data_IF_454008766542
#
_entry.id   IF_454008766542
#
_cell.length_a   1.000
_cell.length_b   1.000
_cell.length_c   1.000
_cell.angle_alpha   90.00
_cell.angle_beta   90.00
_cell.angle_gamma   90.00
#
_symmetry.space_group_name_H-M   'P 1'
#
loop_
_entity.id
_entity.type
_entity.pdbx_description
1 polymer ?
#
# COMPACT_ATOMS: atom_id res chain seq x y z
N UNK A 1 -27.32 -26.20 15.94
CA UNK A 1 -26.89 -25.31 17.23
C UNK A 1 -26.72 -23.91 16.57
N UNK A 2 -26.94 -23.03 16.79
CA UNK A 2 -28.22 -22.68 17.22
C UNK A 2 -27.62 -21.98 18.72
N UNK A 3 -27.61 -20.53 19.05
CA UNK A 3 -27.65 -19.07 19.80
C UNK A 3 -27.95 -17.74 19.27
N UNK A 4 -28.58 -16.99 20.30
CA UNK A 4 -28.68 -15.52 19.55
C UNK A 4 -28.91 -14.89 20.31
N UNK A 5 -27.80 -13.60 20.84
CA UNK A 5 -28.24 -13.10 21.65
C UNK A 5 -27.01 -11.18 21.64
N UNK A 6 -27.93 -10.27 21.16
CA UNK A 6 -27.79 -8.91 21.25
C UNK A 6 -27.04 -8.15 22.19
N UNK A 7 -26.38 -7.59 22.07
CA UNK A 7 -26.93 -6.19 22.01
C UNK A 7 -25.82 -4.52 22.01
N UNK A 8 -25.26 -3.57 21.83
CA UNK A 8 -26.28 -2.58 21.20
C UNK A 8 -25.73 -1.45 21.52
N UNK A 9 -25.32 -0.11 20.63
CA UNK A 9 -26.03 0.86 19.16
C UNK A 9 -24.70 1.83 19.35
N UNK A 10 -24.41 2.61 18.02
CA UNK A 10 -24.92 3.30 16.83
C UNK A 10 -24.39 3.34 15.71
N UNK A 11 -24.91 3.63 14.78
CA UNK A 11 -26.25 3.52 13.98
C UNK A 11 -26.33 2.70 12.89
N UNK A 12 -27.40 2.81 12.27
CA UNK A 12 -27.53 1.55 11.12
C UNK A 12 -27.19 2.52 9.73
N UNK A 13 -26.26 1.85 9.12
CA UNK A 13 -26.36 2.24 7.38
C UNK A 13 -26.62 0.42 6.82
N UNK A 14 -27.59 1.11 6.17
CA UNK A 14 -28.11 0.27 4.84
C UNK A 14 -27.73 0.47 3.79
N UNK A 15 -27.26 -0.74 2.96
CA UNK A 15 -27.12 -0.34 1.63
C UNK A 15 -28.02 -0.88 0.89
N UNK A 16 -28.38 0.07 0.01
CA UNK A 16 -29.25 -0.50 -0.94
C UNK A 16 -28.47 -0.35 -2.84
N UNK A 17 -28.62 -1.56 -2.95
CA UNK A 17 -28.49 -2.18 -4.25
C UNK A 17 -29.46 -2.86 -5.53
N UNK A 18 -29.13 -2.95 -6.38
CA UNK A 18 -30.05 -3.77 -7.22
C UNK A 18 -31.38 -1.73 -7.52
N UNK A 19 -32.04 -2.59 -9.54
CA UNK A 19 -33.02 -1.73 -9.43
C UNK A 19 -33.58 -2.02 -10.50
N UNK A 20 -34.47 -3.04 -10.34
CA UNK A 20 -35.71 -3.59 -10.88
C UNK A 20 -37.03 -3.93 -10.16
N UNK A 21 -37.78 -3.12 -9.69
CA UNK A 21 -38.35 -3.15 -8.00
C UNK A 21 -36.91 -3.04 -6.97
N UNK A 22 -37.19 -2.87 -6.12
CA UNK A 22 -36.07 -1.77 -4.82
C UNK A 22 -36.12 -3.17 -3.64
N UNK A 23 -35.25 -3.76 -3.73
CA UNK A 23 -34.86 -5.03 -2.63
C UNK A 23 -33.97 -3.85 -1.44
N UNK A 24 -34.16 -4.49 -0.45
CA UNK A 24 -33.50 -3.97 0.68
C UNK A 24 -32.49 -5.11 1.01
N UNK A 25 -31.18 -4.82 1.31
CA UNK A 25 -30.13 -6.01 1.97
C UNK A 25 -29.58 -5.23 2.87
N UNK A 26 -29.87 -5.93 4.29
CA UNK A 26 -28.59 -6.06 5.56
C UNK A 26 -27.39 -6.53 5.58
N UNK A 27 -26.83 -5.67 4.94
CA UNK A 27 -24.92 -6.00 4.97
C UNK A 27 -24.48 -6.01 6.04
N UNK A 28 -23.22 -6.40 6.31
CA UNK A 28 -22.51 -6.90 7.71
C UNK A 28 -21.94 -6.17 7.46
N UNK A 29 -21.61 -5.51 9.04
CA UNK A 29 -20.53 -4.14 8.57
C UNK A 29 -19.53 -4.49 9.99
N UNK A 30 -18.46 -4.43 9.86
CA UNK A 30 -16.85 -4.76 10.37
C UNK A 30 -16.15 -3.17 10.61
N UNK A 31 -15.88 -3.46 11.75
CA UNK A 31 -15.14 -1.92 12.51
C UNK A 31 -13.66 -2.24 12.91
N UNK A 32 -12.73 -1.52 12.36
CA UNK A 32 -11.02 -1.70 12.31
C UNK A 32 -10.94 -1.01 13.77
N UNK A 33 -10.03 -1.47 14.76
CA UNK A 33 -9.42 -1.50 16.22
C UNK A 33 -8.32 -0.19 15.63
N UNK A 34 -8.85 0.95 15.39
CA UNK A 34 -8.69 1.95 15.60
C UNK A 34 -8.14 3.17 17.26
N UNK A 35 -7.75 2.77 17.93
CA UNK A 35 -6.69 3.59 19.23
C UNK A 35 -7.22 4.20 19.41
N UNK A 36 -8.58 4.80 19.20
CA UNK A 36 -9.37 5.40 20.20
C UNK A 36 -9.94 6.52 19.17
N UNK A 37 -9.66 6.43 17.65
CA UNK A 37 -10.14 7.98 16.97
C UNK A 37 -11.29 7.84 17.15
N UNK A 38 -11.81 8.93 16.08
CA UNK A 38 -13.34 9.43 16.19
C UNK A 38 -14.14 8.88 15.23
N UNK A 39 -13.64 8.41 13.88
CA UNK A 39 -14.25 7.59 12.48
C UNK A 39 -13.03 6.51 12.91
N UNK A 40 -13.45 5.55 12.07
CA UNK A 40 -12.55 4.69 12.23
C UNK A 40 -12.90 3.76 10.57
N UNK A 41 -11.86 2.96 10.48
CA UNK A 41 -12.06 1.93 8.46
C UNK A 41 -13.28 1.19 9.29
N UNK A 42 -15.03 0.95 8.29
CA UNK A 42 -15.26 -0.10 8.37
C UNK A 42 -15.56 -0.44 7.00
N UNK A 43 -15.61 -1.91 7.12
CA UNK A 43 -16.24 -2.67 5.75
C UNK A 43 -17.35 -3.14 6.00
N UNK A 44 -17.91 -2.78 5.02
CA UNK A 44 -19.47 -2.92 4.93
C UNK A 44 -20.00 -4.18 3.82
N UNK A 45 -20.17 -5.45 4.28
CA UNK A 45 -19.89 -6.96 3.35
C UNK A 45 -21.40 -7.07 2.93
N UNK A 46 -21.99 -6.90 1.29
CA UNK A 46 -23.31 -7.55 1.16
C UNK A 46 -23.46 -8.62 0.08
N UNK A 47 -24.43 -9.32 0.37
CA UNK A 47 -24.64 -10.50 0.04
C UNK A 47 -24.80 -10.44 -1.44
N UNK A 48 -24.29 -10.95 -2.19
CA UNK A 48 -24.12 -10.68 -3.94
C UNK A 48 -25.03 -11.40 -4.14
N UNK A 49 -26.43 -11.30 -4.58
CA UNK A 49 -27.78 -12.09 -4.81
C UNK A 49 -27.34 -12.48 -6.64
N UNK A 50 -27.48 -13.44 -6.93
CA UNK A 50 -27.70 -13.96 -8.80
C UNK A 50 -28.06 -13.21 -9.83
N UNK A 51 -29.50 -12.70 -9.22
CA UNK A 51 -30.51 -12.04 -9.93
C UNK A 51 -30.36 -10.59 -10.04
N UNK A 52 -29.59 -9.68 -9.21
CA UNK A 52 -29.10 -8.30 -9.37
C UNK A 52 -27.74 -8.10 -9.68
N UNK A 53 -27.32 -8.14 -11.13
CA UNK A 53 -26.09 -7.37 -11.59
C UNK A 53 -26.21 -5.89 -11.22
N UNK A 54 -25.95 -5.52 -9.93
CA UNK A 54 -25.63 -4.12 -9.13
C UNK A 54 -24.40 -3.26 -9.57
N UNK A 55 -24.26 -2.68 -10.46
CA UNK A 55 -23.09 -1.84 -10.65
C UNK A 55 -22.91 -0.40 -9.35
N UNK A 56 -23.75 -0.49 -8.63
CA UNK A 56 -23.38 0.86 -8.09
C UNK A 56 -23.92 0.10 -6.58
N UNK A 57 -23.51 0.81 -5.41
CA UNK A 57 -24.72 0.88 -3.91
C UNK A 57 -24.45 2.12 -3.59
N UNK A 58 -25.18 2.15 -2.55
CA UNK A 58 -25.54 3.97 -1.74
C UNK A 58 -25.94 3.54 -0.11
N UNK A 59 -25.28 4.87 0.52
CA UNK A 59 -25.30 4.42 1.71
C UNK A 59 -26.93 5.38 2.38
N UNK A 60 -27.69 4.45 3.07
CA UNK A 60 -28.54 4.73 3.43
C UNK A 60 -28.97 4.30 5.32
N UNK A 61 -29.29 5.81 5.88
CA UNK A 61 -29.76 6.01 7.36
C UNK A 61 -31.10 4.88 7.48
N UNK A 62 -31.79 4.98 6.71
CA UNK A 62 -33.41 4.45 6.55
C UNK A 62 -33.97 3.85 5.32
N UNK A 63 -34.25 2.80 5.52
CA UNK A 63 -35.13 2.05 4.38
C UNK A 63 -36.01 2.71 3.55
N UNK A 64 -35.83 3.95 3.53
CA UNK A 64 -36.82 4.36 2.14
C UNK A 64 -36.40 4.59 0.52
N UNK A 65 -37.72 4.27 -0.20
CA UNK A 65 -37.36 4.34 -1.67
C UNK A 65 -37.35 5.96 -2.22
N UNK A 66 -38.03 6.69 -1.73
CA UNK A 66 -37.61 8.30 -1.89
C UNK A 66 -36.54 8.67 -1.68
N UNK A 67 -36.13 8.49 -0.39
CA UNK A 67 -34.99 9.46 0.04
C UNK A 67 -33.43 9.25 -0.83
N UNK A 68 -33.48 8.19 -1.65
CA UNK A 68 -32.17 7.83 -2.47
C UNK A 68 -31.73 8.49 -3.56
N UNK A 69 -33.32 9.41 -4.25
CA UNK A 69 -33.36 9.91 -5.11
C UNK A 69 -32.27 11.01 -5.34
N UNK A 70 -32.01 11.84 -3.76
CA UNK A 70 -30.39 12.84 -3.48
C UNK A 70 -29.72 11.91 -2.95
N UNK A 71 -29.09 10.62 -3.55
CA UNK A 71 -28.10 10.29 -2.21
C UNK A 71 -27.01 9.88 -3.59
N UNK A 72 -25.75 9.83 -2.75
CA UNK A 72 -24.58 9.72 -3.84
C UNK A 72 -24.48 8.43 -4.01
N UNK A 73 -24.30 8.04 -5.41
CA UNK A 73 -24.10 6.43 -5.68
C UNK A 73 -22.93 6.38 -5.92
N UNK A 74 -22.40 5.30 -4.47
CA UNK A 74 -20.63 4.51 -5.35
C UNK A 74 -20.82 3.65 -6.32
N UNK A 75 -19.91 3.68 -7.34
CA UNK A 75 -19.51 2.78 -8.83
C UNK A 75 -18.68 1.24 -7.69
N UNK A 76 -19.09 0.18 -8.00
CA UNK A 76 -18.60 -0.99 -7.64
C UNK A 76 -17.04 -1.34 -9.03
N UNK A 77 -16.15 -1.39 -7.91
CA UNK A 77 -14.93 -1.59 -9.11
C UNK A 77 -14.53 -2.80 -9.57
N UNK A 78 -14.66 -3.95 -8.67
CA UNK A 78 -14.70 -5.01 -8.59
C UNK A 78 -15.86 -6.22 -9.40
N UNK A 79 -16.60 -5.69 -9.97
CA UNK A 79 -17.61 -6.34 -10.44
C UNK A 79 -17.06 -7.38 -11.41
N UNK A 80 -15.91 -7.30 -12.33
CA UNK A 80 -16.21 -8.54 -13.67
C UNK A 80 -15.25 -9.36 -12.79
N UNK A 81 -15.44 -10.30 -12.53
CA UNK A 81 -14.62 -11.51 -11.57
C UNK A 81 -13.65 -12.40 -13.06
N UNK A 82 -12.95 -12.62 -12.89
CA UNK A 82 -11.84 -13.28 -13.81
C UNK A 82 -11.12 -14.34 -12.43
N UNK A 83 -10.17 -15.36 -13.08
CA UNK A 83 -9.63 -16.73 -12.79
C UNK A 83 -7.87 -15.84 -12.49
N UNK A 84 -7.42 -16.43 -12.08
CA UNK A 84 -6.53 -16.10 -11.58
C UNK A 84 -5.03 -16.33 -13.09
N UNK A 85 -5.18 -16.96 -13.95
CA UNK A 85 -4.74 -16.95 -15.09
C UNK A 85 -5.07 -16.10 -16.08
N UNK A 86 -6.37 -15.38 -15.88
CA UNK A 86 -6.68 -13.83 -16.82
C UNK A 86 -6.36 -12.45 -15.79
N UNK A 87 -5.96 -13.16 -14.64
CA UNK A 87 -5.36 -10.91 -14.21
C UNK A 87 -4.24 -10.90 -14.95
N UNK A 88 -4.41 -9.24 -15.11
CA UNK A 88 -3.61 -8.47 -15.57
C UNK A 88 -2.22 -7.93 -14.88
N UNK A 89 -1.77 -8.44 -13.85
CA UNK A 89 -0.72 -8.32 -12.71
C UNK A 89 -0.62 -9.62 -12.40
N UNK A 90 1.01 -10.16 -12.26
CA UNK A 90 1.36 -11.06 -11.37
C UNK A 90 1.41 -10.48 -9.99
N UNK A 91 2.17 -9.46 -10.40
CA UNK A 91 2.17 -8.62 -8.95
C UNK A 91 2.34 -7.40 -8.92
N UNK A 92 1.36 -6.18 -7.66
CA UNK A 92 0.90 -5.41 -7.47
C UNK A 92 1.40 -4.80 -6.34
N UNK A 93 1.54 -3.62 -6.33
CA UNK A 93 2.42 -2.63 -4.84
C UNK A 93 1.23 -1.55 -4.73
N UNK A 94 0.84 -1.74 -3.71
CA UNK A 94 0.26 -0.61 -2.67
C UNK A 94 0.94 0.10 -1.80
N UNK A 95 0.78 1.37 -2.19
CA UNK A 95 1.62 2.44 -1.14
C UNK A 95 0.31 3.17 -0.52
N UNK A 96 0.92 3.39 1.09
CA UNK A 96 0.30 4.08 1.62
C UNK A 96 0.14 5.67 1.46
N UNK A 97 -0.98 6.20 1.73
CA UNK A 97 -1.70 7.53 1.29
C UNK A 97 -0.44 8.97 1.36
N UNK A 98 -0.16 9.63 0.26
CA UNK A 98 0.65 10.89 -0.13
C UNK A 98 -0.22 11.76 0.92
N UNK A 99 0.76 12.35 1.79
CA UNK A 99 0.06 13.80 2.60
C UNK A 99 0.91 14.41 3.20
N UNK A 100 1.03 15.85 2.98
CA UNK A 100 1.82 16.99 4.03
C UNK A 100 2.88 17.39 3.21
N UNK A 101 2.54 17.37 1.85
CA UNK A 101 3.56 17.70 0.37
C UNK A 101 4.27 17.35 -0.01
N UNK A 102 4.40 15.85 0.19
CA UNK A 102 5.67 14.79 0.06
C UNK A 102 6.72 14.70 -0.85
N UNK A 103 7.68 15.03 -1.08
CA UNK A 103 8.24 15.62 -2.69
C UNK A 103 9.65 15.15 -2.48
N UNK A 104 9.49 13.81 -1.88
CA UNK A 104 11.37 12.85 -2.54
C UNK A 104 11.39 11.88 -3.59
N UNK A 105 11.45 12.64 -4.85
CA UNK A 105 11.34 12.88 -5.99
C UNK A 105 12.61 11.56 -6.44
N UNK A 106 13.52 11.56 -5.70
CA UNK A 106 14.79 10.81 -5.79
C UNK A 106 14.89 9.33 -5.43
N UNK A 107 13.89 9.45 -3.93
CA UNK A 107 13.77 8.02 -3.22
C UNK A 107 12.85 7.94 -4.29
N UNK A 108 11.14 8.21 -4.29
CA UNK A 108 10.72 7.55 -5.33
C UNK A 108 10.61 6.94 -6.50
N UNK A 109 11.33 7.64 -7.18
CA UNK A 109 12.03 7.02 -8.95
C UNK A 109 12.97 6.11 -8.81
N UNK A 110 13.75 6.18 -7.67
CA UNK A 110 14.82 4.65 -7.49
C UNK A 110 13.96 3.57 -6.58
N UNK A 111 13.07 3.76 -5.82
CA UNK A 111 12.05 2.14 -5.82
C UNK A 111 11.17 2.54 -6.49
N UNK A 112 10.57 2.91 -7.53
CA UNK A 112 10.15 2.84 -8.60
C UNK A 112 10.66 2.09 -10.14
N UNK A 113 11.52 2.52 -10.09
CA UNK A 113 12.75 1.01 -11.07
C UNK A 113 13.06 0.31 -10.81
N UNK A 114 13.24 0.12 -9.04
CA UNK A 114 13.47 -1.33 -8.45
C UNK A 114 12.87 -1.98 -8.39
N UNK A 115 11.40 -1.74 -8.41
CA UNK A 115 10.11 -2.42 -8.16
C UNK A 115 10.21 -3.08 -9.64
N UNK A 116 9.94 -2.65 -10.62
CA UNK A 116 9.89 -2.93 -12.01
C UNK A 116 11.25 -4.02 -12.16
N UNK A 117 12.55 -3.80 -11.71
CA UNK A 117 13.55 -4.68 -11.67
C UNK A 117 13.25 -5.96 -10.80
N UNK A 118 12.41 -5.98 -9.88
CA UNK A 118 11.56 -6.95 -9.02
C UNK A 118 10.67 -7.16 -9.45
N UNK A 119 9.90 -7.16 -10.73
CA UNK A 119 9.31 -7.71 -11.54
C UNK A 119 7.59 -7.71 -10.48
N UNK A 120 7.71 -6.04 -10.31
CA UNK A 120 6.38 -5.72 -10.33
C UNK A 120 5.79 -4.85 -11.41
N UNK A 121 4.18 -4.91 -12.05
CA UNK A 121 3.68 -4.76 -12.84
C UNK A 121 2.93 -3.18 -12.86
N UNK A 122 2.57 -3.27 -11.77
CA UNK A 122 1.41 -2.35 -11.21
C UNK A 122 1.84 -1.38 -9.89
N UNK A 123 1.98 -0.30 -9.89
CA UNK A 123 1.86 0.33 -8.22
C UNK A 123 0.65 1.33 -7.79
N UNK A 124 -0.11 1.23 -7.02
CA UNK A 124 -0.84 2.16 -6.54
C UNK A 124 -0.50 3.16 -5.79
N UNK A 125 -1.38 4.37 -5.99
CA UNK A 125 -0.41 4.98 -4.72
C UNK A 125 -1.86 5.91 -4.44
N UNK A 126 -2.51 5.92 -3.38
CA UNK A 126 -3.39 6.82 -2.89
C UNK A 126 -2.69 8.26 -2.63
N UNK A 127 -3.35 9.47 -3.42
CA UNK A 127 -2.93 10.73 -2.81
C UNK A 127 -4.28 11.90 -2.14
N UNK A 128 -4.08 12.91 -0.88
CA UNK A 128 -4.25 13.50 -0.47
C UNK A 128 -3.35 15.27 -0.76
N UNK A 129 -2.39 14.93 -0.79
CA UNK A 129 -1.44 15.86 -0.85
C UNK A 129 0.35 15.35 -1.44
N UNK A 130 0.65 15.71 -2.64
CA UNK A 130 1.94 16.00 -2.56
C UNK A 130 2.45 16.80 -3.16
N UNK A 131 3.79 17.18 -3.24
CA UNK A 131 4.67 18.21 -4.25
C UNK A 131 5.03 18.68 -5.64
N UNK A 132 5.41 19.32 -6.25
CA UNK A 132 4.63 19.53 -7.62
C UNK A 132 6.22 18.53 -8.36
N UNK A 133 7.09 18.18 -7.87
CA UNK A 133 8.21 17.71 -8.56
C UNK A 133 7.71 15.72 -8.78
N UNK A 134 7.11 16.08 -7.59
CA UNK A 134 7.02 14.30 -7.38
C UNK A 134 5.34 14.26 -8.08
N UNK A 135 4.29 15.29 -7.94
CA UNK A 135 3.70 14.80 -9.07
C UNK A 135 3.68 14.67 -10.35
N UNK A 136 4.93 15.92 -11.06
CA UNK A 136 5.30 16.04 -12.26
C UNK A 136 6.19 14.18 -12.45
N UNK A 137 6.43 13.49 -11.82
CA UNK A 137 7.11 12.10 -11.62
C UNK A 137 5.79 11.42 -11.76
N UNK A 138 5.15 11.35 -10.92
CA UNK A 138 3.78 10.15 -10.87
C UNK A 138 2.86 10.41 -12.13
N UNK A 139 2.76 11.65 -12.59
CA UNK A 139 2.30 11.73 -13.75
C UNK A 139 2.91 11.14 -15.02
N UNK A 140 4.19 11.00 -15.08
CA UNK A 140 4.72 10.98 -16.37
C UNK A 140 4.98 9.20 -16.24
N UNK A 141 4.64 8.55 -14.64
CA UNK A 141 5.04 7.27 -14.43
C UNK A 141 3.06 6.33 -14.93
N UNK A 142 2.21 7.40 -14.80
CA UNK A 142 1.00 7.16 -14.96
C UNK A 142 0.57 6.99 -16.59
N UNK A 143 1.27 8.24 -17.25
CA UNK A 143 1.17 7.86 -18.63
C UNK A 143 2.30 6.72 -19.22
N UNK A 144 2.80 5.97 -18.61
CA UNK A 144 3.57 4.42 -19.00
C UNK A 144 2.23 3.21 -18.47
N UNK A 145 1.28 3.74 -17.93
CA UNK A 145 0.20 2.52 -17.36
C UNK A 145 1.29 1.53 -16.07
N UNK A 146 2.05 2.39 -15.48
CA UNK A 146 2.64 1.48 -14.50
C UNK A 146 2.21 2.28 -13.14
N UNK A 147 1.87 3.50 -12.98
CA UNK A 147 1.33 4.20 -10.91
C UNK A 147 0.05 4.48 -11.67
N UNK A 148 -0.80 3.96 -10.73
CA UNK A 148 -2.35 4.39 -10.66
C UNK A 148 -2.36 5.30 -9.76
N UNK A 149 -2.71 6.56 -9.71
CA UNK A 149 -2.64 7.62 -8.68
C UNK A 149 -4.28 7.42 -8.60
N UNK A 150 -4.32 7.61 -6.83
CA UNK A 150 -5.92 7.13 -6.88
C UNK A 150 -6.26 8.80 -5.77
N UNK A 151 -6.95 9.84 -6.68
CA UNK A 151 -7.30 10.87 -5.66
C UNK A 151 -8.14 10.32 -3.99
N UNK A 152 -7.76 10.76 -2.79
CA UNK A 152 -7.74 10.47 -1.94
C UNK A 152 -7.85 11.93 -0.92
N UNK A 153 -8.92 12.90 -1.21
CA UNK A 153 -9.14 14.33 -0.47
C UNK A 153 -9.85 14.11 0.90
N UNK A 154 -9.30 13.49 1.37
CA UNK A 154 -9.79 13.01 3.06
C UNK A 154 -9.73 14.14 3.88
N UNK A 155 -8.57 15.30 3.61
CA UNK A 155 -9.01 16.22 4.09
C UNK A 155 -9.82 17.32 3.62
N UNK A 156 -10.65 17.03 3.05
CA UNK A 156 -11.78 18.23 2.44
C UNK A 156 -13.28 17.43 3.01
N UNK A 157 -13.03 16.38 4.12
CA UNK A 157 -14.04 16.04 4.40
C UNK A 157 -13.73 15.87 5.94
N UNK A 158 -12.61 15.42 6.51
CA UNK A 158 -12.33 15.43 8.09
C UNK A 158 -11.19 15.82 7.88
N UNK A 159 -10.73 16.14 9.64
CA UNK A 159 -9.45 16.04 10.03
C UNK A 159 -8.48 15.17 10.33
N UNK A 160 -7.40 14.54 9.12
CA UNK A 160 -6.63 13.31 9.34
C UNK A 160 -5.46 13.45 10.20
N UNK A 161 -5.35 12.56 10.95
CA UNK A 161 -4.03 12.94 12.07
C UNK A 161 -3.06 12.74 11.02
N UNK A 162 -2.10 13.03 11.48
CA UNK A 162 -0.30 13.06 11.14
C UNK A 162 0.11 11.90 11.57
N UNK A 163 -0.29 10.88 12.45
CA UNK A 163 0.33 10.04 13.22
C UNK A 163 -0.84 8.93 13.86
N UNK A 164 -0.37 7.80 15.15
CA UNK A 164 -1.12 6.82 15.44
C UNK A 164 -1.34 6.81 16.52
N UNK A 165 -1.26 7.73 17.42
CA UNK A 165 -1.73 8.27 18.61
C UNK A 165 -2.93 9.54 18.73
N UNK A 166 -4.35 9.53 18.97
CA UNK A 166 -5.06 10.62 18.78
C UNK A 166 -4.59 11.55 19.70
N UNK A 167 -4.30 10.88 21.15
CA UNK A 167 -4.10 11.72 22.15
C UNK A 167 -2.60 12.61 22.02
N UNK A 168 -1.55 12.33 21.08
CA UNK A 168 0.04 13.12 20.60
C UNK A 168 -0.72 14.21 19.61
N UNK A 169 -0.85 12.89 18.61
CA UNK A 169 -1.22 13.74 17.12
C UNK A 169 -2.51 14.33 16.65
N UNK A 170 -3.36 14.34 17.58
CA UNK A 170 -5.05 14.78 17.44
C UNK A 170 -5.53 14.18 15.86
N UNK A 171 -6.85 14.44 14.92
CA UNK A 171 -7.05 14.23 14.28
C UNK A 171 -8.38 13.65 14.16
N UNK A 172 -8.84 13.25 13.56
CA UNK A 172 -10.47 12.66 13.65
C UNK A 172 -10.35 10.94 13.03
N UNK A 173 -9.61 10.43 12.65
CA UNK A 173 -9.21 9.16 12.07
C UNK A 173 -7.37 8.83 11.79
N UNK A 174 -7.04 8.18 12.02
CA UNK A 174 -5.57 7.84 12.28
C UNK A 174 -4.93 7.56 10.37
N UNK A 175 -3.42 8.67 10.31
CA UNK A 175 -3.04 8.40 9.43
C UNK A 175 -3.62 8.10 8.20
N UNK A 176 -3.74 9.42 7.84
CA UNK A 176 -4.99 10.16 6.93
C UNK A 176 -6.12 9.24 5.84
N UNK A 177 -6.06 8.05 7.21
CA UNK A 177 -7.12 6.46 6.28
C UNK A 177 -6.18 6.10 6.04
N UNK A 178 -5.03 5.63 5.75
CA UNK A 178 -4.12 4.92 5.69
C UNK A 178 -4.68 3.19 5.39
N UNK A 179 -5.41 3.19 6.57
CA UNK A 179 -6.18 1.72 6.88
C UNK A 179 -7.15 1.64 5.64
N UNK A 180 -8.12 2.58 5.21
CA UNK A 180 -9.16 2.63 4.05
C UNK A 180 -8.35 2.72 3.02
N UNK A 181 -7.18 3.38 2.46
CA UNK A 181 -6.73 3.27 1.40
C UNK A 181 -6.16 1.91 1.22
N UNK A 182 -5.50 0.85 1.66
CA UNK A 182 -4.65 -0.17 1.56
C UNK A 182 -5.40 -1.00 1.63
N UNK A 183 -7.05 -1.40 2.31
CA UNK A 183 -8.13 -2.17 1.99
C UNK A 183 -8.76 -2.15 0.62
N UNK A 184 -8.97 -0.48 0.28
CA UNK A 184 -9.91 -0.62 -0.84
C UNK A 184 -8.52 -1.02 -1.95
N UNK A 185 -7.54 -0.99 -2.11
CA UNK A 185 -6.43 -1.48 -2.88
C UNK A 185 -6.51 -3.12 -3.19
N UNK A 186 -6.46 -3.49 -2.21
CA UNK A 186 -6.52 -5.00 -2.09
C UNK A 186 -7.85 -4.94 -2.58
N UNK A 187 -9.29 -4.68 -2.56
CA UNK A 187 -10.57 -4.87 -2.89
C UNK A 187 -10.58 -4.82 -4.52
N UNK A 188 -9.80 -2.99 -4.74
CA UNK A 188 -9.99 -2.69 -6.19
C UNK A 188 -9.15 -4.02 -7.50
N UNK A 189 -8.02 -4.58 -6.89
CA UNK A 189 -7.29 -5.27 -7.31
C UNK A 189 -7.30 -7.05 -7.30
N UNK A 190 -8.97 -6.97 -6.78
CA UNK A 190 -9.04 -8.86 -6.17
C UNK A 190 -9.28 -9.75 -7.31
N UNK A 191 -9.66 -9.23 -8.62
CA UNK A 191 -9.78 -9.78 -10.05
C UNK A 191 -9.11 -8.90 -10.76
N UNK A 192 -7.75 -8.48 -10.58
CA UNK A 192 -6.56 -7.81 -11.53
C UNK A 192 -5.02 -8.20 -11.32
N UNK A 193 -5.09 -8.82 -9.97
CA UNK A 193 -3.69 -8.59 -9.48
C UNK A 193 -3.78 -10.01 -8.77
N UNK A 194 -2.35 -11.15 -9.03
CA UNK A 194 -1.95 -12.89 -8.06
C UNK A 194 -1.79 -12.47 -6.81
N UNK A 195 -0.77 -11.08 -6.74
CA UNK A 195 -0.32 -10.66 -5.07
C UNK A 195 -0.84 -9.19 -5.27
N UNK A 196 -0.79 -8.44 -4.19
CA UNK A 196 -0.55 -7.32 -3.83
C UNK A 196 -0.21 -7.19 -2.62
N UNK A 197 1.11 -6.72 -2.40
CA UNK A 197 1.76 -5.89 -1.61
C UNK A 197 1.40 -4.86 -0.70
N UNK A 198 1.49 -4.90 0.67
CA UNK A 198 0.92 -3.20 1.24
C UNK A 198 2.00 -2.96 1.99
N UNK A 199 2.65 -1.70 1.36
CA UNK A 199 3.84 -0.56 2.32
C UNK A 199 3.64 0.19 2.05
N UNK A 200 4.88 0.97 3.16
CA UNK A 200 4.79 2.58 2.67
C UNK A 200 5.87 2.71 1.51
N UNK A 201 6.02 4.09 1.02
CA UNK A 201 6.69 4.36 0.29
C UNK A 201 8.19 4.28 -0.07
N UNK A 202 8.33 4.59 1.43
CA UNK A 202 10.27 5.01 1.75
C UNK A 202 10.80 3.14 2.20
N UNK A 203 10.07 2.48 1.90
CA UNK A 203 10.29 1.25 1.91
C UNK A 203 10.76 0.15 0.32
N UNK A 204 11.40 -0.47 0.24
CA UNK A 204 11.61 -0.97 -0.23
C UNK A 204 11.74 -3.40 -0.20
N UNK A 205 10.80 -3.83 -0.65
CA UNK A 205 10.54 -5.65 -0.44
C UNK A 205 11.71 -5.89 -1.11
N UNK A 206 13.16 -6.47 -0.51
CA UNK A 206 13.92 -6.67 -1.62
C UNK A 206 14.21 -8.65 -0.99
N UNK A 207 13.92 -9.41 -2.20
CA UNK A 207 14.15 -10.80 -1.80
C UNK A 207 15.80 -11.29 -2.01
N UNK A 208 16.28 -11.59 -1.32
CA UNK A 208 17.76 -11.93 -1.24
C UNK A 208 17.92 -13.64 -1.74
N UNK A 209 16.89 -14.56 -1.47
CA UNK A 209 17.29 -15.84 -2.21
C UNK A 209 16.70 -15.78 -3.70
N UNK A 210 16.21 -14.84 -4.49
CA UNK A 210 15.47 -14.99 -5.74
C UNK A 210 15.67 -13.67 -6.67
N UNK A 211 15.37 -13.60 -7.60
CA UNK A 211 16.03 -12.03 -8.09
C UNK A 211 14.76 -11.34 -8.75
N UNK A 212 13.82 -11.88 -8.34
CA UNK A 212 12.48 -10.74 -8.24
C UNK A 212 11.41 -11.71 -7.37
N UNK A 213 10.01 -10.46 -6.79
CA UNK A 213 9.06 -10.71 -6.03
C UNK A 213 8.46 -12.18 -6.40
N UNK A 214 7.88 -12.32 -7.76
CA UNK A 214 7.31 -13.00 -8.27
C UNK A 214 7.57 -14.52 -7.85
N UNK A 215 9.16 -14.88 -8.48
CA UNK A 215 9.73 -15.95 -8.50
C UNK A 215 9.42 -16.44 -6.37
N UNK A 216 10.37 -15.58 -5.69
CA UNK A 216 9.39 -16.11 -4.62
C UNK A 216 8.67 -16.25 -4.05
N UNK A 217 7.20 -15.51 -4.45
CA UNK A 217 5.92 -15.85 -3.72
C UNK A 217 5.62 -17.79 -4.81
N UNK A 218 6.01 -17.89 -6.07
CA UNK A 218 5.86 -19.09 -6.60
C UNK A 218 6.75 -20.43 -5.85
N UNK A 219 7.91 -20.11 -4.78
CA UNK A 219 8.33 -20.88 -3.97
C UNK A 219 8.10 -20.82 -3.02
N UNK A 220 7.05 -20.02 -1.95
CA UNK A 220 6.75 -19.46 -1.19
C UNK A 220 5.59 -20.57 -1.17
N UNK A 221 4.50 -20.62 -2.31
CA UNK A 221 3.39 -21.15 -2.93
C UNK A 221 3.61 -22.94 -2.82
N UNK A 222 4.80 -22.94 -3.14
CA UNK A 222 5.01 -24.64 -3.40
C UNK A 222 5.29 -25.26 -2.21
N UNK A 223 6.18 -24.64 -1.33
CA UNK A 223 6.43 -24.88 0.04
C UNK A 223 5.03 -24.98 0.79
N UNK A 224 4.32 -23.62 0.76
CA UNK A 224 2.53 -23.12 1.48
C UNK A 224 1.33 -23.18 0.39
N UNK A 225 0.41 -23.72 0.24
CA UNK A 225 -0.57 -23.37 -0.79
C UNK A 225 -1.40 -22.28 -0.42
N UNK A 226 -1.48 -21.89 0.75
CA UNK A 226 -2.28 -21.50 1.53
C UNK A 226 -2.35 -19.59 1.64
N UNK A 227 -1.01 -19.31 1.32
CA UNK A 227 -0.17 -18.26 2.21
C UNK A 227 -0.45 -17.22 1.48
N UNK A 228 -0.49 -15.84 2.62
CA UNK A 228 0.07 -14.12 2.91
C UNK A 228 0.92 -14.15 3.35
N UNK A 229 2.82 -13.81 2.99
CA UNK A 229 3.52 -14.11 3.85
C UNK A 229 3.52 -12.38 4.36
N UNK A 230 4.11 -12.06 5.38
CA UNK A 230 4.54 -11.44 6.55
C UNK A 230 6.17 -11.01 6.57
N UNK A 231 6.54 -9.86 6.15
CA UNK A 231 8.06 -9.34 6.15
C UNK A 231 8.46 -8.75 7.24
N UNK A 232 9.92 -8.55 7.65
CA UNK A 232 10.37 -7.72 8.45
C UNK A 232 11.05 -6.63 7.76
N UNK A 233 10.71 -5.07 9.00
CA UNK A 233 10.98 -3.94 8.69
C UNK A 233 13.26 -4.15 9.05
N UNK A 234 13.72 -3.27 8.38
CA UNK A 234 15.30 -3.71 8.72
C UNK A 234 15.62 -2.10 7.84
N UNK A 235 16.01 -1.27 9.32
CA UNK A 235 16.63 0.32 8.75
C UNK A 235 18.15 0.47 7.77
N UNK A 236 17.99 1.30 6.78
CA UNK A 236 19.56 1.51 6.56
C UNK A 236 20.11 2.79 6.86
N UNK A 237 20.94 2.94 7.14
CA UNK A 237 21.78 4.36 7.44
C UNK A 237 23.00 4.69 6.18
N UNK A 238 23.33 5.97 5.88
CA UNK A 238 23.83 6.33 5.35
C UNK A 238 25.41 6.06 4.83
N UNK A 239 25.76 5.68 3.96
CA UNK A 239 27.18 5.37 4.19
C UNK A 239 28.17 6.16 3.46
N UNK A 240 27.46 7.46 2.68
CA UNK A 240 28.66 8.58 1.94
C UNK A 240 29.20 7.77 0.84
N UNK A 241 28.86 6.87 0.95
CA UNK A 241 28.93 6.50 -0.94
C UNK A 241 28.01 5.71 -2.10
N UNK A 242 28.24 6.38 -3.16
CA UNK A 242 27.20 6.09 -4.19
C UNK A 242 26.94 7.55 -4.11
N UNK A 243 27.28 8.62 -4.16
CA UNK A 243 27.10 10.01 -4.42
C UNK A 243 27.21 10.35 -5.74
N UNK A 244 26.44 10.64 -6.61
CA UNK A 244 26.04 10.98 -7.75
C UNK A 244 25.66 12.65 -8.47
N UNK A 245 26.55 13.62 -8.48
CA UNK A 245 26.65 14.59 -9.01
C UNK A 245 25.11 15.09 -9.93
N UNK A 246 24.84 14.19 -10.54
CA UNK A 246 23.69 14.20 -11.31
C UNK A 246 22.47 13.65 -10.28
N UNK A 247 21.97 13.45 -9.12
CA UNK A 247 20.82 13.66 -8.96
C UNK A 247 21.17 14.98 -7.33
N UNK A 248 22.43 15.17 -6.63
CA UNK A 248 22.21 16.22 -6.20
C UNK A 248 21.43 17.48 -5.75
N UNK A 249 20.79 17.76 -7.18
CA UNK A 249 19.68 18.97 -7.12
C UNK A 249 18.27 18.23 -7.05
N UNK A 250 18.44 16.94 -7.31
CA UNK A 250 16.95 16.34 -7.08
C UNK A 250 16.35 16.10 -5.42
N UNK A 251 14.95 16.64 -5.45
CA UNK A 251 14.73 16.95 -4.04
C UNK A 251 14.41 14.95 -3.53
N UNK A 252 15.15 14.46 -2.45
CA UNK A 252 14.62 13.91 -1.98
C UNK A 252 16.17 12.72 -1.76
N UNK A 253 16.36 11.70 -1.03
CA UNK A 253 17.06 11.02 -0.44
C UNK A 253 17.85 10.03 -1.23
N UNK A 254 18.92 9.67 -1.57
CA UNK A 254 19.50 8.47 -2.38
C UNK A 254 19.51 7.71 -1.89
N UNK A 255 18.94 6.15 -2.42
CA UNK A 255 19.02 4.95 -1.38
C UNK A 255 20.31 4.12 -1.85
N UNK A 256 20.95 4.59 -3.10
CA UNK A 256 21.91 3.81 -3.08
C UNK A 256 23.40 3.96 -2.22
N UNK A 257 22.96 5.31 -1.63
CA UNK A 257 23.83 5.77 -0.63
C UNK A 257 23.38 5.12 0.67
N UNK A 258 22.21 4.52 1.32
CA UNK A 258 21.85 3.74 2.30
C UNK A 258 22.29 2.26 2.33
N UNK A 259 23.25 2.10 2.95
CA UNK A 259 23.57 0.44 2.90
C UNK A 259 24.46 -0.15 4.20
N UNK A 260 24.03 0.77 5.48
CA UNK A 260 24.44 0.08 6.54
C UNK A 260 23.47 -0.24 7.34
N UNK A 261 22.97 -1.37 7.48
CA UNK A 261 21.94 -2.28 7.97
C UNK A 261 22.10 -2.05 9.65
N UNK A 262 20.50 -1.75 10.28
CA UNK A 262 20.69 -1.79 11.61
C UNK A 262 20.19 -3.72 11.49
N UNK A 263 20.68 -4.47 12.80
CA UNK A 263 19.21 -5.40 12.80
C UNK A 263 18.95 -5.08 14.10
N UNK A 264 17.01 -5.62 13.60
CA UNK A 264 15.77 -5.61 14.36
C UNK A 264 16.41 -6.24 16.04
N UNK A 265 15.79 -5.81 16.77
CA UNK A 265 16.35 -6.19 17.98
C UNK A 265 15.02 -7.29 18.67
N UNK A 266 15.85 -8.58 17.76
CA UNK A 266 14.85 -9.62 18.36
C UNK A 266 14.06 -9.96 19.19
N UNK A 267 14.11 -9.30 20.76
CA UNK A 267 13.40 -9.13 21.89
C UNK A 267 12.38 -8.54 21.99
N UNK A 268 12.01 -7.61 20.88
CA UNK A 268 10.58 -6.46 20.65
C UNK A 268 10.06 -6.87 19.47
N UNK A 269 8.64 -6.71 19.67
CA UNK A 269 7.92 -7.20 18.44
C UNK A 269 8.21 -6.15 17.42
N UNK A 270 9.01 -6.17 16.48
CA UNK A 270 8.42 -5.60 15.19
C UNK A 270 7.70 -5.41 14.33
N UNK A 271 7.54 -4.05 13.73
CA UNK A 271 6.25 -3.71 12.68
C UNK A 271 6.56 -4.66 11.26
N UNK A 272 6.09 -5.42 10.84
CA UNK A 272 5.30 -6.17 9.29
C UNK A 272 5.14 -5.15 8.41
N UNK A 273 5.33 -6.01 6.89
CA UNK A 273 4.69 -5.65 5.58
C UNK A 273 4.23 -6.88 4.82
N UNK A 274 3.45 -6.92 4.42
CA UNK A 274 2.63 -8.12 4.13
C UNK A 274 2.42 -7.98 2.28
N UNK A 275 2.56 -9.10 2.00
CA UNK A 275 2.29 -9.55 0.34
C UNK A 275 0.70 -10.85 0.72
N UNK A 276 -0.72 -9.94 -0.07
CA UNK A 276 -1.33 -11.03 0.31
C UNK A 276 -2.03 -11.52 -1.03
N UNK A 277 -2.62 -12.27 -0.89
CA UNK A 277 -3.25 -13.14 -2.11
C UNK A 277 -4.79 -12.52 -1.96
N UNK A 278 -5.45 -11.85 -2.69
CA UNK A 278 -6.59 -10.32 -2.58
C UNK A 278 -7.30 -11.19 -2.38
N UNK A 279 -7.74 -12.65 -2.86
CA UNK A 279 -8.96 -13.32 -2.54
C UNK A 279 -8.66 -14.02 -1.46
N UNK A 280 -7.81 -14.01 -0.83
CA UNK A 280 -7.56 -14.87 0.47
C UNK A 280 -7.95 -14.14 1.57
N UNK A 281 -8.03 -13.12 1.91
CA UNK A 281 -7.54 -11.97 2.67
C UNK A 281 -9.78 -10.93 2.78
N UNK A 282 -9.71 -10.75 4.06
CA UNK A 282 -10.60 -9.90 4.24
C UNK A 282 -10.76 -9.13 5.15
N UNK A 283 -9.57 -8.44 5.33
CA UNK A 283 -9.78 -7.32 6.14
C UNK A 283 -7.81 -7.17 6.95
N UNK A 284 -7.56 -6.25 6.46
CA UNK A 284 -5.73 -5.90 6.51
C UNK A 284 -5.48 -4.58 7.84
N UNK A 285 -4.61 -4.96 8.59
CA UNK A 285 -4.05 -3.74 8.97
C UNK A 285 -2.38 -3.11 8.31
N UNK A 286 -2.04 -2.33 8.83
CA UNK A 286 -0.60 -1.74 8.31
C UNK A 286 0.29 -2.81 8.37
N UNK A 287 -0.18 -3.30 9.15
CA UNK A 287 1.44 -5.01 9.53
C UNK A 287 0.75 -5.98 9.82
N UNK A 288 -0.51 -6.66 9.94
CA UNK A 288 -1.01 -7.43 9.73
C UNK A 288 -2.13 -7.73 9.33
N UNK A 289 -2.72 -9.02 8.92
CA UNK A 289 -3.81 -9.71 8.12
C UNK A 289 -5.03 -9.82 9.61
N UNK A 290 -5.95 -9.13 9.76
CA UNK A 290 -6.74 -9.30 10.66
C UNK A 290 -7.76 -10.55 10.40
N UNK A 291 -8.49 -10.51 9.53
CA UNK A 291 -9.37 -11.82 9.18
C UNK A 291 -8.62 -12.19 7.43
N UNK A 292 -8.34 -13.40 7.67
CA UNK A 292 -8.56 -14.48 5.92
C UNK A 292 -9.21 -15.31 5.88
N UNK A 293 -9.54 -15.85 5.00
CA UNK A 293 -9.93 -17.70 4.20
C UNK A 293 -8.67 -18.99 4.52
N UNK A 294 -7.22 -18.30 4.73
CA UNK A 294 -6.16 -18.66 4.27
C UNK A 294 -5.30 -19.11 5.01
N UNK A 295 -3.70 -19.02 5.14
CA UNK A 295 -3.27 -19.29 6.02
C UNK A 295 -2.15 -18.00 6.04
N UNK A 296 -1.37 -17.75 7.16
CA UNK A 296 -0.33 -16.24 7.29
C UNK A 296 1.12 -16.98 7.74
N UNK A 297 2.24 -16.90 6.34
CA UNK A 297 2.95 -17.08 6.93
C UNK A 297 4.64 -16.22 7.07
N UNK A 298 5.46 -16.15 8.34
CA UNK A 298 6.01 -14.95 8.45
C UNK A 298 7.64 -15.44 7.59
N UNK A 299 7.68 -14.89 6.17
CA UNK A 299 8.97 -14.73 5.93
C UNK A 299 10.36 -14.86 6.35
N UNK A 300 11.30 -15.66 6.41
CA UNK A 300 12.25 -15.68 7.23
C UNK A 300 13.60 -14.38 6.21
N UNK A 301 14.08 -13.76 7.23
CA UNK A 301 14.74 -12.32 6.90
C UNK A 301 15.83 -13.00 5.77
N UNK A 302 16.53 -14.21 5.63
CA UNK A 302 17.25 -14.43 5.13
C UNK A 302 16.90 -14.84 3.44
N UNK A 303 15.52 -15.10 3.57
CA UNK A 303 15.05 -15.09 1.98
C UNK A 303 14.57 -13.21 1.65
N UNK A 304 14.15 -12.28 2.27
CA UNK A 304 13.26 -11.56 2.17
C UNK A 304 13.56 -9.98 3.37
N UNK A 305 14.34 -9.15 2.93
CA UNK A 305 14.22 -8.12 3.76
C UNK A 305 12.93 -6.83 3.07
N UNK A 306 13.09 -6.15 4.27
CA UNK A 306 12.23 -4.40 4.02
C UNK A 306 13.88 -3.66 3.90
N UNK A 307 13.90 -3.01 2.80
CA UNK A 307 15.21 -1.64 2.93
C UNK A 307 14.45 -0.69 3.39
N UNK A 308 14.35 0.06 4.92
CA UNK A 308 13.62 1.09 5.07
C UNK A 308 14.72 2.41 4.88
N UNK A 309 14.65 2.63 4.25
CA UNK A 309 15.39 4.13 4.23
C UNK A 309 14.88 5.34 5.19
N UNK A 310 16.13 5.58 5.65
CA UNK A 310 15.07 6.50 6.86
C UNK A 310 16.35 6.99 8.13
N UNK A 311 15.66 8.06 8.59
CA UNK A 311 16.66 8.41 9.95
C UNK A 311 16.89 6.93 10.74
N UNK A 312 18.32 7.12 11.48
CA UNK A 312 18.16 5.92 12.85
C UNK A 312 17.08 5.78 14.08
N UNK A 313 16.37 4.48 14.18
CA UNK A 313 15.44 4.57 15.53
C UNK A 313 16.35 4.74 16.81
N UNK A 314 17.78 3.99 17.07
CA UNK A 314 18.70 3.73 18.13
C UNK A 314 19.56 4.90 17.92
N UNK A 315 19.39 6.17 18.75
CA UNK A 315 20.75 7.16 18.98
C UNK A 315 22.01 6.49 19.04
N UNK A 316 22.77 7.07 19.06
CA UNK A 316 24.73 6.31 19.26
C UNK A 316 24.53 4.87 19.16
N UNK A 317 24.27 4.33 18.48
CA UNK A 317 25.07 2.87 17.65
C UNK A 317 26.08 3.75 17.08
N UNK A 318 26.87 3.02 16.94
CA UNK A 318 28.50 3.45 16.65
C UNK A 318 28.33 2.13 15.05
N UNK A 319 29.30 2.88 14.10
CA UNK A 319 29.52 2.41 12.85
C UNK A 319 29.69 0.79 12.71
N UNK A 320 30.60 0.23 14.07
CA UNK A 320 30.52 -1.15 14.17
C UNK A 320 29.47 -2.12 14.56
N UNK A 321 28.76 -1.18 15.04
CA UNK A 321 27.33 -1.82 15.47
C UNK A 321 26.32 -2.25 14.25
N UNK A 322 26.49 -1.82 12.84
CA UNK A 322 25.97 -1.69 11.69
C UNK A 322 26.79 -2.74 10.77
N UNK A 323 25.42 -3.35 10.28
CA UNK A 323 26.28 -4.40 8.63
C UNK A 323 25.38 -3.98 7.27
N UNK A 324 26.88 -4.19 6.81
CA UNK A 324 27.09 -4.03 5.37
C UNK A 324 26.12 -4.36 4.13
N UNK A 325 24.97 -3.83 4.38
CA UNK A 325 24.01 -4.73 3.06
C UNK A 325 24.09 -3.83 1.76
N UNK A 326 24.62 -4.43 0.64
CA UNK A 326 24.87 -4.02 -0.52
C UNK A 326 23.65 -4.24 -1.35
N UNK A 327 22.40 -5.08 -1.04
CA UNK A 327 21.31 -5.42 -1.72
C UNK A 327 20.92 -4.59 -3.21
N UNK A 328 20.76 -3.23 -3.05
CA UNK A 328 20.55 -2.06 -4.16
C UNK A 328 21.53 -1.84 -4.97
N UNK A 329 22.72 -2.58 -4.84
CA UNK A 329 24.04 -2.67 -5.55
C UNK A 329 24.05 -3.01 -6.58
N UNK A 330 23.37 -4.54 -6.59
CA UNK A 330 23.73 -5.83 -7.53
C UNK A 330 22.86 -5.06 -8.47
N UNK A 331 21.53 -4.34 -8.73
CA UNK A 331 21.01 -3.70 -9.51
C UNK A 331 21.65 -2.50 -10.38
N UNK A 332 22.66 -1.82 -9.96
CA UNK A 332 23.36 -0.63 -10.35
C UNK A 332 23.45 -0.67 -11.61
N UNK A 333 23.66 -1.19 -12.47
CA UNK A 333 24.09 -1.29 -14.15
C UNK A 333 23.00 -1.26 -15.11
N UNK A 334 21.60 -1.32 -14.49
CA UNK A 334 20.36 -1.34 -14.87
C UNK A 334 19.48 -0.12 -14.57
N UNK A 335 19.20 -0.37 -12.70
CA UNK A 335 18.83 0.81 -11.83
C UNK A 335 19.41 2.29 -12.12
N UNK A 336 20.79 2.55 -12.07
CA UNK A 336 21.22 4.02 -12.55
C UNK A 336 20.69 4.75 -13.77
N UNK A 337 20.58 3.65 -14.88
CA UNK A 337 20.28 4.04 -16.49
C UNK A 337 18.89 4.88 -16.55
N UNK A 338 18.77 4.00 -15.68
CA UNK A 338 16.55 3.92 -15.67
C UNK A 338 16.24 4.81 -15.05
N UNK A 339 17.14 5.50 -13.38
CA UNK A 339 16.54 6.23 -13.01
C UNK A 339 16.90 7.62 -13.82
N UNK A 340 17.98 7.61 -14.00
CA UNK A 340 18.01 8.69 -15.09
C UNK A 340 17.31 9.18 -16.16
N UNK A 341 16.81 8.31 -17.16
CA UNK A 341 16.03 8.68 -17.88
C UNK A 341 14.73 8.98 -17.14
N UNK A 342 14.25 7.88 -16.27
CA UNK A 342 12.53 8.47 -15.71
C UNK A 342 12.50 9.86 -15.21
N UNK A 343 13.79 10.58 -14.69
CA UNK A 343 14.37 11.71 -14.11
C UNK A 343 13.90 13.11 -15.09
N UNK A 344 15.07 12.58 -16.52
CA UNK A 344 14.92 13.08 -17.75
C UNK A 344 13.42 13.59 -18.17
N UNK A 345 12.48 12.21 -18.37
CA UNK A 345 11.38 12.18 -18.67
C UNK A 345 10.29 13.43 -17.87
N UNK A 346 10.42 13.15 -16.55
CA UNK A 346 9.70 14.22 -15.67
C UNK A 346 9.71 15.52 -15.77
N UNK A 347 11.33 15.77 -16.34
CA UNK A 347 11.65 16.95 -16.30
C UNK A 347 12.67 17.79 -15.25
N UNK A 348 12.90 16.59 -14.37
CA UNK A 348 13.61 16.62 -13.25
C UNK A 348 15.10 16.31 -13.02
N UNK A 349 15.58 16.34 -14.36
CA UNK A 349 17.32 15.87 -14.56
C UNK A 349 17.26 16.36 -15.85
N UNK A 350 18.38 17.41 -16.22
CA UNK A 350 18.82 17.95 -17.55
C UNK A 350 20.26 17.59 -18.06
N UNK A 351 20.58 16.75 -18.36
CA UNK A 351 21.79 16.41 -19.43
C UNK A 351 22.01 17.56 -20.56
N UNK A 352 22.71 18.83 -20.34
CA UNK A 352 22.62 19.75 -21.12
C UNK A 352 23.33 21.12 -20.78
N UNK A 353 23.84 21.15 -19.72
CA UNK A 353 24.88 22.27 -19.74
C UNK A 353 26.18 21.83 -20.00
N UNK A 354 26.61 21.71 -21.02
CA UNK A 354 27.96 22.25 -21.63
C UNK A 354 27.96 23.72 -21.08
N UNK A 355 29.14 24.00 -20.13
CA UNK A 355 29.71 25.04 -19.78
C UNK A 355 30.70 25.62 -20.73
#
# INVERSE_FOLDING_TARGET
>A
FGRSTWSLIYSGIFLRMCFRFVDLHICDSVLYWDKGFRFVTTDVLCPNLPACNSSHVTLATQADAKLAQNQTFLRIQNLVKREEEEFQFNFTVCWSNLFADYNNVLQVTQTLEMYRLLGVQHVVVYNTSCGPDLERLLQSYTQEGFVEVVPWPINQHMNPSRGWQPREHGGDIHYYGQLTTLNDCVYRHMYQSRYVLLNDIDEIIAPYQHQTLPQMMDVLQRQNPKVGGGLRESHFEPSGRFERPSWRDVPGINIMAHIYREEPDYRISHPFKMIVRPRAVEQTSVHSVLRNFGQTVKVPPNVCHIIHVRVPLRRGLMKEELHEDKRVWDYERQLVPNVDKALEKAGLLIFGRKE
#
